data_IF_522617895634
#
_entry.id   IF_522617895634
#
_cell.length_a   1.000
_cell.length_b   1.000
_cell.length_c   1.000
_cell.angle_alpha   90.00
_cell.angle_beta   90.00
_cell.angle_gamma   90.00
#
_symmetry.space_group_name_H-M   'P 1'
#
loop_
_entity.id
_entity.type
_entity.pdbx_description
1 polymer ?
#
# COMPACT_ATOMS: atom_id res chain seq x y z
N UNK A 1 -7.79 28.40 41.19
CA UNK A 1 -7.46 28.00 39.67
C UNK A 1 -6.32 29.23 39.13
N UNK A 2 -6.28 30.30 39.51
CA UNK A 2 -5.66 31.39 38.38
C UNK A 2 -4.04 31.64 38.59
N UNK A 3 -3.47 30.83 39.73
CA UNK A 3 -1.87 31.38 40.12
C UNK A 3 -1.19 30.66 39.11
N UNK A 4 -1.56 29.32 39.09
CA UNK A 4 -0.93 28.12 37.81
C UNK A 4 -1.30 29.04 36.20
N UNK A 5 -2.03 29.29 36.10
CA UNK A 5 -2.00 29.83 34.69
C UNK A 5 -1.45 31.17 34.61
N UNK A 6 -1.30 31.87 35.79
CA UNK A 6 -0.64 33.20 35.86
C UNK A 6 1.12 32.90 35.56
N UNK A 7 1.06 32.02 36.79
CA UNK A 7 2.95 31.60 36.38
C UNK A 7 3.26 31.37 34.97
N UNK A 8 2.26 30.05 34.45
CA UNK A 8 2.77 29.42 32.57
C UNK A 8 2.93 30.65 32.32
N UNK A 9 1.59 31.91 32.24
CA UNK A 9 1.77 32.68 31.34
C UNK A 9 2.92 33.76 31.63
N UNK A 10 2.78 33.87 32.66
CA UNK A 10 4.60 34.46 33.13
C UNK A 10 6.42 34.27 32.37
N UNK A 11 5.96 32.57 32.39
CA UNK A 11 6.86 32.19 32.04
C UNK A 11 7.11 31.76 30.81
N UNK A 12 6.23 32.31 29.74
CA UNK A 12 5.91 32.36 28.58
C UNK A 12 6.40 33.32 28.04
N UNK A 13 6.01 34.44 28.56
CA UNK A 13 5.83 36.07 28.27
C UNK A 13 7.46 36.08 28.41
N UNK A 14 8.32 35.68 29.28
CA UNK A 14 9.99 35.44 29.72
C UNK A 14 10.40 34.87 28.43
N UNK A 15 9.95 33.89 28.36
CA UNK A 15 10.86 32.68 26.90
C UNK A 15 10.42 33.28 25.63
N UNK A 16 9.19 34.26 26.03
CA UNK A 16 9.52 34.98 24.25
C UNK A 16 10.30 36.30 24.10
N UNK A 17 10.31 36.71 25.52
CA UNK A 17 11.13 38.00 25.22
C UNK A 17 12.26 37.66 25.20
N UNK A 18 13.57 36.85 25.59
CA UNK A 18 14.95 36.26 25.27
C UNK A 18 14.67 35.41 23.49
N UNK A 19 13.43 35.16 22.94
CA UNK A 19 13.85 34.61 22.04
C UNK A 19 13.76 36.18 21.11
N UNK A 20 12.51 36.80 21.47
CA UNK A 20 13.06 38.37 20.57
C UNK A 20 14.08 39.16 20.54
N UNK A 21 15.47 39.17 22.24
CA UNK A 21 16.25 39.69 22.20
C UNK A 21 17.28 38.97 21.62
N UNK A 22 17.15 37.58 21.68
CA UNK A 22 18.37 36.92 21.20
C UNK A 22 18.27 37.28 19.33
N UNK A 23 17.16 36.94 18.17
CA UNK A 23 16.81 37.29 17.48
C UNK A 23 17.28 38.79 16.85
N UNK A 24 17.04 39.78 17.60
CA UNK A 24 17.30 41.68 17.47
C UNK A 24 18.83 41.69 17.68
N UNK A 25 19.57 40.61 18.37
CA UNK A 25 21.30 40.35 18.46
C UNK A 25 21.51 40.01 17.25
N UNK A 26 21.22 38.84 16.96
CA UNK A 26 21.69 38.50 15.51
C UNK A 26 21.36 39.13 14.65
N UNK A 27 20.18 40.01 13.99
CA UNK A 27 20.35 40.60 13.30
C UNK A 27 21.35 42.21 13.41
N UNK A 28 21.20 42.21 14.18
CA UNK A 28 22.79 42.95 14.44
C UNK A 28 24.22 42.51 14.53
N UNK A 29 24.13 41.25 13.76
CA UNK A 29 25.37 40.44 14.39
C UNK A 29 26.18 40.41 15.89
N UNK A 30 25.19 40.87 17.17
CA UNK A 30 26.30 40.80 18.20
C UNK A 30 25.99 39.45 18.50
N UNK A 31 27.12 38.21 18.13
CA UNK A 31 26.47 36.71 18.26
C UNK A 31 26.57 36.38 19.63
N UNK A 32 27.73 37.22 20.56
CA UNK A 32 27.78 36.70 21.91
C UNK A 32 26.52 37.51 22.86
N UNK A 33 25.71 38.36 21.92
CA UNK A 33 24.51 38.91 23.03
C UNK A 33 23.04 38.35 22.62
N UNK A 34 23.36 37.07 21.06
CA UNK A 34 22.49 36.49 20.96
C UNK A 34 22.61 35.40 21.41
N UNK A 35 23.98 34.58 21.47
CA UNK A 35 24.53 33.48 22.11
C UNK A 35 23.69 33.57 23.73
N UNK A 36 24.04 34.60 24.26
CA UNK A 36 23.43 34.81 26.04
C UNK A 36 21.85 34.42 26.61
N UNK A 37 21.23 35.37 25.20
CA UNK A 37 19.22 35.25 25.63
C UNK A 37 18.86 34.19 25.15
N UNK A 38 19.33 33.63 23.83
CA UNK A 38 18.87 32.16 23.38
C UNK A 38 19.36 31.12 24.54
N UNK A 39 20.86 31.47 25.11
CA UNK A 39 20.80 29.97 25.96
C UNK A 39 19.88 29.84 27.44
N UNK A 40 19.30 31.29 27.98
CA UNK A 40 18.24 31.41 28.56
C UNK A 40 17.36 29.96 28.33
N UNK A 41 16.73 30.34 27.17
CA UNK A 41 15.92 29.43 27.11
C UNK A 41 16.22 28.03 26.90
N UNK A 42 16.91 27.64 26.40
CA UNK A 42 17.84 26.53 26.77
C UNK A 42 17.89 25.54 28.29
N UNK A 43 18.39 27.01 29.35
CA UNK A 43 18.42 26.80 30.53
C UNK A 43 17.21 25.79 31.09
N UNK A 44 16.20 26.48 31.12
CA UNK A 44 14.62 26.28 31.35
C UNK A 44 13.92 24.94 30.87
N UNK A 45 14.68 24.29 30.21
CA UNK A 45 14.77 23.01 29.90
C UNK A 45 13.28 22.66 29.58
N UNK A 46 12.74 23.61 28.54
CA UNK A 46 11.62 23.69 27.40
C UNK A 46 11.57 22.96 26.46
N UNK A 47 12.40 21.87 26.70
CA UNK A 47 12.72 20.92 25.37
C UNK A 47 11.32 20.19 25.37
N UNK A 48 11.23 19.79 23.58
CA UNK A 48 9.91 19.57 22.79
C UNK A 48 8.73 20.89 22.52
N UNK A 49 9.34 22.14 23.23
CA UNK A 49 8.35 23.14 22.65
C UNK A 49 9.06 23.77 21.50
N UNK A 50 8.06 24.05 20.43
CA UNK A 50 8.58 25.28 19.19
C UNK A 50 9.81 25.93 19.69
N UNK A 51 9.32 26.93 20.73
CA UNK A 51 10.50 27.92 20.87
C UNK A 51 11.84 27.74 21.38
N UNK A 52 11.93 26.59 22.06
CA UNK A 52 12.97 25.68 22.08
C UNK A 52 14.33 25.19 21.21
N UNK A 53 12.85 24.65 20.12
CA UNK A 53 13.86 24.02 19.17
C UNK A 53 14.14 25.35 18.00
N UNK A 54 13.16 26.43 18.04
CA UNK A 54 13.77 27.72 17.30
C UNK A 54 14.84 28.25 17.62
N UNK A 55 15.23 28.57 19.48
CA UNK A 55 16.21 28.73 20.05
C UNK A 55 17.59 28.13 19.75
N UNK A 56 17.58 26.65 20.09
CA UNK A 56 18.67 26.21 19.30
C UNK A 56 19.18 26.59 17.82
N UNK A 57 18.37 26.46 16.96
CA UNK A 57 18.52 27.08 15.57
C UNK A 57 19.10 28.22 15.31
N UNK A 58 18.30 29.66 16.31
CA UNK A 58 19.16 30.51 16.05
C UNK A 58 20.71 30.35 16.88
N UNK A 59 20.78 30.11 17.80
CA UNK A 59 21.77 29.76 18.85
C UNK A 59 22.94 29.23 17.67
N UNK A 60 22.65 28.14 17.02
CA UNK A 60 23.53 27.31 15.94
C UNK A 60 24.07 28.53 15.32
N UNK A 61 23.21 29.51 14.51
CA UNK A 61 23.58 29.88 13.69
C UNK A 61 24.51 31.61 14.11
N UNK A 62 24.37 31.39 15.31
CA UNK A 62 25.19 33.03 16.21
C UNK A 62 26.41 32.02 16.71
N UNK A 63 26.56 31.08 16.85
CA UNK A 63 27.82 30.09 17.28
C UNK A 63 28.79 29.98 15.90
N UNK A 64 28.06 29.60 14.51
CA UNK A 64 28.33 29.59 13.54
C UNK A 64 29.24 31.48 12.91
N UNK A 65 28.32 32.53 13.20
CA UNK A 65 28.82 33.72 13.09
C UNK A 65 30.01 34.22 14.06
N UNK A 66 30.15 33.81 15.20
CA UNK A 66 31.61 33.81 15.98
C UNK A 66 32.42 33.08 15.39
N UNK A 67 32.35 32.27 14.69
CA UNK A 67 32.94 31.28 14.45
C UNK A 67 33.55 29.92 15.29
N UNK A 68 32.50 29.39 15.94
CA UNK A 68 32.27 28.82 16.90
C UNK A 68 31.90 27.28 16.39
N UNK A 69 32.22 26.41 15.17
CA UNK A 69 31.54 25.44 14.49
C UNK A 69 31.58 24.22 15.10
N UNK A 70 31.75 23.99 16.47
CA UNK A 70 31.44 22.80 16.90
C UNK A 70 30.34 22.94 18.07
N UNK A 71 29.98 24.32 18.38
CA UNK A 71 28.49 24.18 19.30
C UNK A 71 27.66 24.20 18.39
N UNK A 72 28.25 24.96 16.70
CA UNK A 72 26.95 25.08 15.84
C UNK A 72 26.18 23.88 15.96
N UNK A 73 27.11 23.32 15.70
CA UNK A 73 26.93 21.13 15.29
C UNK A 73 27.13 20.70 16.24
N UNK A 74 26.59 21.14 17.49
CA UNK A 74 26.81 20.41 18.55
C UNK A 74 24.56 20.80 18.55
N UNK A 75 24.01 22.12 18.71
CA UNK A 75 22.85 22.61 18.89
C UNK A 75 22.36 21.92 17.25
N UNK A 76 22.37 22.32 16.21
CA UNK A 76 21.59 21.66 15.30
C UNK A 76 21.60 19.93 15.39
N UNK A 77 22.06 19.30 15.61
CA UNK A 77 22.19 17.69 16.18
C UNK A 77 21.07 17.39 17.04
N UNK A 78 21.36 18.34 18.26
CA UNK A 78 20.35 18.36 19.17
C UNK A 78 18.70 18.65 18.89
N UNK A 79 18.65 20.08 17.99
CA UNK A 79 17.46 20.26 17.53
C UNK A 79 17.16 19.18 16.13
N UNK A 80 17.66 18.25 15.59
CA UNK A 80 17.71 17.44 14.51
C UNK A 80 17.59 16.15 15.06
N UNK A 81 17.68 15.30 16.53
CA UNK A 81 17.36 14.26 17.11
C UNK A 81 15.88 14.92 17.98
N UNK A 82 15.53 15.66 18.06
CA UNK A 82 14.28 16.09 19.33
C UNK A 82 13.16 16.52 17.83
N UNK A 83 11.62 17.00 18.56
CA UNK A 83 10.67 16.87 17.82
C UNK A 83 10.45 18.28 16.80
N UNK A 84 11.44 19.04 15.82
CA UNK A 84 11.46 19.84 14.71
C UNK A 84 10.69 19.35 14.04
N UNK A 85 9.74 20.78 13.57
CA UNK A 85 8.69 20.56 12.57
C UNK A 85 9.24 20.38 11.57
N UNK A 86 8.75 20.31 10.12
CA UNK A 86 9.81 19.62 8.42
C UNK A 86 10.17 21.05 8.22
N UNK A 87 9.93 22.41 8.29
CA UNK A 87 10.51 22.82 7.18
C UNK A 87 12.06 23.28 8.35
N UNK A 88 11.66 23.83 9.96
CA UNK A 88 12.91 23.74 10.18
C UNK A 88 13.84 22.36 10.53
N UNK A 89 13.43 21.61 10.75
CA UNK A 89 14.23 19.78 10.28
C UNK A 89 15.37 20.45 8.96
N UNK A 90 14.38 20.71 7.72
CA UNK A 90 15.24 20.57 6.74
C UNK A 90 16.21 21.75 6.28
N UNK A 91 16.41 22.69 7.06
CA UNK A 91 16.84 23.67 7.16
C UNK A 91 18.03 23.57 8.13
N UNK A 92 17.83 22.92 9.34
CA UNK A 92 18.66 22.57 10.25
C UNK A 92 19.33 21.61 9.95
N UNK A 93 19.25 20.37 9.21
CA UNK A 93 19.91 19.63 8.06
C UNK A 93 20.62 20.45 7.13
N UNK A 94 20.05 20.96 6.46
CA UNK A 94 20.84 21.98 5.52
C UNK A 94 22.40 22.78 6.35
N UNK A 95 22.13 23.59 6.93
CA UNK A 95 23.07 23.94 7.52
C UNK A 95 24.03 22.80 8.34
N UNK A 96 23.64 21.69 9.19
CA UNK A 96 24.47 20.92 9.64
C UNK A 96 25.47 20.22 9.18
N UNK A 97 24.97 20.13 7.76
CA UNK A 97 26.05 19.88 6.75
C UNK A 97 27.37 20.72 6.23
N UNK A 98 26.44 22.33 5.95
CA UNK A 98 27.34 23.31 5.69
C UNK A 98 28.54 23.55 6.49
N UNK A 99 27.86 23.10 7.78
CA UNK A 99 28.64 23.37 8.80
C UNK A 99 30.22 22.68 9.18
N UNK A 100 29.19 21.33 8.02
CA UNK A 100 30.86 19.99 8.14
C UNK A 100 30.41 18.94 9.43
N UNK A 101 29.33 19.30 9.17
CA UNK A 101 28.59 17.96 10.43
C UNK A 101 28.20 16.65 9.86
N UNK A 102 28.66 15.55 9.61
CA UNK A 102 28.24 14.53 9.26
C UNK A 102 26.97 13.82 9.45
N UNK A 103 25.90 13.97 8.46
CA UNK A 103 25.27 13.21 8.62
C UNK A 103 25.13 11.90 9.24
N UNK A 104 25.59 10.84 9.39
CA UNK A 104 25.66 9.37 10.27
C UNK A 104 25.69 9.71 11.55
N UNK A 105 25.97 10.81 12.37
CA UNK A 105 25.89 11.52 13.44
C UNK A 105 24.73 11.80 14.04
N UNK A 106 23.52 11.84 12.88
CA UNK A 106 22.32 12.46 13.40
C UNK A 106 21.13 10.66 13.55
N UNK A 107 22.00 9.96 12.90
CA UNK A 107 20.92 8.48 12.80
C UNK A 107 20.74 8.21 14.70
N UNK A 108 20.01 7.27 14.74
CA UNK A 108 19.72 7.15 16.06
C UNK A 108 21.29 6.25 16.85
N UNK A 109 21.74 6.05 17.95
CA UNK A 109 22.35 5.63 18.72
C UNK A 109 22.63 4.31 18.24
N UNK A 110 21.13 3.49 18.15
CA UNK A 110 21.08 2.10 18.29
C UNK A 110 20.42 1.62 16.66
N UNK A 111 21.54 0.79 15.98
CA UNK A 111 21.23 0.49 14.43
C UNK A 111 19.80 -0.30 14.62
N UNK A 112 18.95 -0.27 13.52
CA UNK A 112 18.09 -1.55 13.30
C UNK A 112 18.99 -2.72 13.71
N UNK A 113 19.93 -3.52 13.68
CA UNK A 113 20.42 -4.63 13.99
C UNK A 113 20.19 -4.74 15.75
N UNK A 114 20.85 -3.93 16.76
CA UNK A 114 20.55 -3.76 17.84
C UNK A 114 19.09 -3.09 17.90
N UNK A 115 18.49 -2.39 17.55
CA UNK A 115 17.05 -2.79 17.83
C UNK A 115 16.00 -4.01 17.77
N UNK A 116 16.15 -4.94 16.73
CA UNK A 116 16.01 -6.61 16.28
C UNK A 116 16.19 -6.79 17.91
N UNK A 117 17.64 -6.58 18.11
CA UNK A 117 18.55 -7.91 19.30
C UNK A 117 17.59 -7.35 20.97
N UNK A 118 17.51 -6.18 20.68
CA UNK A 118 16.54 -5.57 21.66
C UNK A 118 14.96 -6.42 22.02
N UNK A 119 14.52 -5.91 20.61
CA UNK A 119 13.58 -6.96 20.46
C UNK A 119 13.44 -8.15 20.85
N UNK A 120 14.37 -9.10 20.41
CA UNK A 120 14.39 -10.53 20.92
C UNK A 120 14.55 -10.87 22.33
N UNK A 121 15.00 -9.80 22.74
CA UNK A 121 15.47 -10.03 24.49
C UNK A 121 14.25 -9.72 25.22
N UNK A 122 13.55 -8.93 24.67
CA UNK A 122 12.44 -8.13 25.23
C UNK A 122 10.92 -9.69 24.91
N UNK A 123 11.26 -10.11 23.95
CA UNK A 123 10.13 -10.94 23.10
C UNK A 123 10.29 -12.32 24.24
N UNK A 124 11.65 -12.59 24.35
CA UNK A 124 12.46 -13.88 25.20
C UNK A 124 11.95 -13.49 26.31
N UNK A 125 11.69 -12.40 26.93
CA UNK A 125 11.80 -12.93 28.95
C UNK A 125 10.04 -12.38 28.74
N UNK A 126 9.29 -12.31 27.93
CA UNK A 126 7.67 -12.26 28.21
C UNK A 126 7.30 -10.53 28.23
N UNK A 127 8.20 -9.89 27.87
CA UNK A 127 7.68 -8.11 28.46
C UNK A 127 7.40 -7.80 26.89
N UNK A 128 6.07 -8.12 26.32
CA UNK A 128 5.27 -8.11 25.08
C UNK A 128 5.04 -6.50 24.81
N UNK A 129 4.69 -6.30 26.15
CA UNK A 129 4.13 -4.76 25.77
C UNK A 129 4.99 -3.48 25.27
N UNK A 130 6.27 -3.69 25.57
CA UNK A 130 7.71 -3.39 25.73
C UNK A 130 8.33 -3.39 24.34
N UNK A 131 8.25 -4.83 24.10
CA UNK A 131 9.01 -5.27 22.53
C UNK A 131 7.60 -4.48 21.14
N UNK A 132 6.85 -4.44 22.10
CA UNK A 132 5.43 -4.25 21.10
C UNK A 132 5.79 -2.34 20.64
N UNK A 133 5.95 -1.99 21.70
CA UNK A 133 6.77 -0.18 21.53
C UNK A 133 7.91 -0.15 20.63
N UNK A 134 8.87 -1.14 20.37
CA UNK A 134 9.76 -1.11 19.21
C UNK A 134 8.99 -1.18 17.55
N UNK A 135 8.15 -1.43 17.66
CA UNK A 135 7.05 -1.83 16.45
C UNK A 135 6.21 -0.70 15.68
N UNK A 136 5.94 -0.81 14.88
CA UNK A 136 4.82 0.14 13.82
C UNK A 136 4.18 -0.59 12.83
N UNK A 137 3.08 -0.17 12.20
CA UNK A 137 2.90 -0.02 10.52
C UNK A 137 2.21 -1.56 10.46
N UNK A 138 3.07 -2.74 9.18
CA UNK A 138 2.20 -3.46 9.62
C UNK A 138 2.90 -4.66 10.35
N UNK A 139 3.84 -4.50 10.77
CA UNK A 139 4.58 -5.52 11.65
C UNK A 139 3.65 -5.47 12.97
N UNK A 140 3.45 -3.83 13.80
CA UNK A 140 2.66 -4.14 15.04
C UNK A 140 1.47 -4.70 14.51
N UNK A 141 0.53 -4.22 13.75
CA UNK A 141 -0.72 -4.79 13.25
C UNK A 141 -0.82 -6.07 13.04
N UNK A 142 0.47 -6.76 12.61
CA UNK A 142 -0.03 -8.21 12.49
C UNK A 142 0.64 -8.82 14.27
N UNK A 143 1.45 -8.26 15.11
CA UNK A 143 1.71 -8.91 16.14
C UNK A 143 0.58 -8.54 17.00
N UNK A 144 -0.30 -7.53 16.79
CA UNK A 144 -1.41 -6.95 18.03
C UNK A 144 -2.37 -8.20 17.39
N UNK A 145 -2.46 -8.69 16.12
CA UNK A 145 -3.90 -9.35 16.01
C UNK A 145 -3.34 -11.04 16.76
N UNK A 146 -2.42 -11.32 16.80
CA UNK A 146 -2.33 -12.74 17.75
C UNK A 146 -2.06 -12.38 19.44
N UNK A 147 -2.31 -10.84 19.89
CA UNK A 147 -2.87 -10.67 21.29
C UNK A 147 -4.07 -10.19 21.77
N UNK A 148 -4.82 -10.22 20.49
CA UNK A 148 -6.45 -8.98 20.72
C UNK A 148 -7.20 -10.38 20.76
N UNK A 149 -7.52 -11.33 20.33
CA UNK A 149 -8.66 -12.04 19.65
C UNK A 149 -9.13 -13.02 20.47
N UNK A 150 -9.00 -13.14 22.29
CA UNK A 150 -9.66 -14.52 22.76
C UNK A 150 -8.83 -14.66 23.77
N UNK A 151 -8.94 -13.96 25.51
CA UNK A 151 -8.65 -14.21 26.56
C UNK A 151 -7.19 -14.19 27.05
N UNK A 152 -7.14 -14.20 27.98
CA UNK A 152 -5.73 -13.96 28.34
C UNK A 152 -4.68 -14.99 28.84
N UNK A 153 -5.17 -15.55 28.38
CA UNK A 153 -4.48 -17.55 28.44
C UNK A 153 -3.62 -18.27 27.54
N UNK A 154 -4.65 -18.35 26.05
CA UNK A 154 -4.32 -18.91 25.21
C UNK A 154 -3.70 -18.30 24.37
N UNK A 155 -3.12 -17.32 24.21
CA UNK A 155 -3.04 -16.07 23.06
C UNK A 155 -1.49 -15.82 23.27
N UNK A 156 -1.06 -15.46 24.84
CA UNK A 156 0.24 -15.69 25.15
C UNK A 156 1.44 -16.50 24.56
N UNK A 157 0.59 -17.98 24.36
CA UNK A 157 1.23 -19.46 24.04
C UNK A 157 1.76 -19.02 22.62
N UNK A 158 1.07 -18.93 21.78
CA UNK A 158 0.56 -18.86 20.19
C UNK A 158 1.69 -17.55 19.67
N UNK A 159 1.90 -16.42 20.26
CA UNK A 159 2.29 -15.56 20.05
C UNK A 159 3.90 -15.38 20.60
N UNK A 160 4.16 -16.26 21.53
CA UNK A 160 5.68 -16.10 21.98
C UNK A 160 6.03 -17.47 21.29
N UNK A 161 5.06 -18.92 20.85
CA UNK A 161 5.42 -19.61 19.85
C UNK A 161 6.64 -19.14 18.62
N UNK A 162 5.60 -18.04 17.82
CA UNK A 162 5.53 -17.80 16.89
C UNK A 162 6.71 -16.28 16.62
N UNK A 163 7.31 -15.30 17.81
CA UNK A 163 8.31 -14.80 18.03
C UNK A 163 9.67 -15.27 18.42
N UNK A 164 9.41 -16.50 19.57
CA UNK A 164 10.60 -17.35 19.73
C UNK A 164 11.17 -18.05 18.32
N UNK A 165 10.14 -18.39 17.49
CA UNK A 165 10.38 -18.60 16.23
C UNK A 165 11.12 -18.30 15.34
N UNK A 166 10.98 -16.73 15.02
CA UNK A 166 11.44 -15.59 14.67
C UNK A 166 12.63 -15.43 14.94
N UNK A 167 12.93 -15.24 15.91
CA UNK A 167 14.32 -14.84 17.34
C UNK A 167 15.61 -15.58 17.08
N UNK A 168 14.87 -16.99 16.83
CA UNK A 168 15.97 -17.69 16.40
C UNK A 168 17.03 -17.43 15.43
N UNK A 169 16.50 -16.84 14.38
CA UNK A 169 17.71 -16.14 13.22
C UNK A 169 18.81 -15.26 13.55
N UNK A 170 19.87 -15.17 13.08
CA UNK A 170 21.17 -14.76 12.82
C UNK A 170 20.68 -13.41 11.91
N UNK A 171 21.49 -12.58 12.88
CA UNK A 171 21.33 -10.90 11.92
C UNK A 171 22.66 -11.18 11.21
N UNK A 172 21.80 -10.64 9.66
CA UNK A 172 22.87 -10.95 8.77
C UNK A 172 23.08 -9.65 7.96
N UNK A 173 23.34 -9.62 6.93
CA UNK A 173 23.21 -8.10 6.48
C UNK A 173 22.21 -7.18 6.65
N UNK A 174 22.60 -5.62 7.39
CA UNK A 174 22.16 -4.21 7.88
C UNK A 174 22.61 -3.57 6.32
N UNK A 175 21.57 -3.19 5.64
CA UNK A 175 21.18 -2.28 4.73
C UNK A 175 20.85 -1.12 5.40
N UNK A 176 21.53 -0.09 5.04
CA UNK A 176 21.17 1.28 5.77
C UNK A 176 21.25 2.13 5.21
N UNK A 177 19.80 3.37 4.37
CA UNK A 177 19.56 4.49 3.94
C UNK A 177 20.79 4.92 3.32
N UNK A 178 21.15 5.13 2.43
CA UNK A 178 22.25 6.39 2.09
C UNK A 178 21.93 7.54 2.02
N UNK A 179 20.95 7.77 1.48
CA UNK A 179 20.67 9.29 2.07
C UNK A 179 19.63 9.53 3.45
N UNK A 180 20.46 10.28 4.87
CA UNK A 180 19.58 10.14 5.86
C UNK A 180 18.19 10.70 5.59
N UNK A 181 17.92 11.08 4.73
CA UNK A 181 16.11 11.21 4.31
C UNK A 181 15.76 10.21 3.82
N UNK A 182 16.05 9.02 3.73
CA UNK A 182 15.18 7.72 3.28
C UNK A 182 15.40 7.16 4.89
N UNK A 183 14.17 7.39 5.04
CA UNK A 183 13.63 6.80 6.67
C UNK A 183 13.50 5.38 6.87
N UNK A 184 13.87 4.56 5.62
CA UNK A 184 13.68 3.44 5.56
C UNK A 184 15.13 2.38 5.86
N UNK A 185 15.44 1.67 6.69
CA UNK A 185 16.21 0.62 6.52
C UNK A 185 16.13 -0.88 7.02
N UNK A 186 16.81 -1.63 5.89
CA UNK A 186 16.58 -3.36 6.46
C UNK A 186 17.74 -4.17 7.26
N UNK A 187 17.21 -5.08 7.37
CA UNK A 187 17.97 -5.99 8.03
C UNK A 187 17.79 -7.61 7.92
N UNK A 188 18.80 -8.18 6.92
CA UNK A 188 18.60 -9.62 6.77
C UNK A 188 18.64 -10.73 8.19
N UNK A 189 17.85 -11.49 8.26
CA UNK A 189 17.82 -12.82 9.11
C UNK A 189 17.67 -13.86 8.54
N UNK A 190 18.77 -14.35 8.97
CA UNK A 190 19.17 -15.65 8.16
C UNK A 190 18.87 -17.02 9.56
N UNK A 191 17.72 -17.95 9.19
CA UNK A 191 17.64 -18.80 9.94
C UNK A 191 18.35 -20.47 9.29
N UNK A 192 19.25 -20.52 9.81
CA UNK A 192 20.30 -21.98 9.12
C UNK A 192 19.44 -22.88 9.75
N UNK A 193 19.23 -23.17 10.07
CA UNK A 193 18.18 -24.58 11.01
C UNK A 193 17.00 -25.06 9.76
N UNK A 194 16.71 -23.73 9.59
CA UNK A 194 15.36 -23.81 8.79
C UNK A 194 15.73 -23.63 6.99
N UNK A 195 17.36 -23.04 6.42
CA UNK A 195 17.48 -23.09 5.66
C UNK A 195 16.32 -21.53 5.13
N UNK A 196 15.78 -20.37 5.48
CA UNK A 196 15.08 -19.39 5.28
C UNK A 196 15.74 -18.22 5.83
N UNK A 197 15.78 -17.22 4.77
CA UNK A 197 15.98 -15.85 5.23
C UNK A 197 15.02 -14.91 4.70
N UNK A 198 14.73 -13.55 5.68
CA UNK A 198 13.63 -12.64 5.48
C UNK A 198 14.39 -11.25 6.06
N UNK A 199 14.33 -10.18 5.13
CA UNK A 199 14.14 -8.59 5.06
C UNK A 199 13.22 -8.04 6.04
N UNK A 200 13.60 -7.88 7.46
CA UNK A 200 12.71 -6.78 8.75
C UNK A 200 13.19 -5.79 7.93
N UNK A 201 12.16 -4.34 7.17
CA UNK A 201 12.21 -3.15 7.52
C UNK A 201 11.63 -2.82 8.91
N UNK A 202 12.70 -1.68 8.89
CA UNK A 202 12.59 -0.62 9.82
C UNK A 202 12.06 0.94 9.37
N UNK A 203 11.43 1.29 10.20
CA UNK A 203 11.68 3.27 9.96
C UNK A 203 12.07 4.43 11.22
N UNK A 204 12.68 4.72 10.49
CA UNK A 204 13.22 6.32 11.73
C UNK A 204 11.76 6.86 11.95
N UNK A 205 11.73 6.51 13.63
CA UNK A 205 10.64 7.05 14.67
C UNK A 205 11.15 8.66 14.63
N UNK A 206 11.07 9.60 13.68
CA UNK A 206 11.48 10.95 14.32
C UNK A 206 11.59 11.97 14.86
N UNK A 207 10.08 11.46 16.15
CA UNK A 207 9.62 11.77 17.43
C UNK A 207 10.70 11.67 18.25
N UNK A 208 11.24 10.00 18.52
CA UNK A 208 11.96 9.64 19.65
C UNK A 208 13.42 9.45 18.78
N UNK A 209 13.68 9.85 17.60
CA UNK A 209 14.90 9.65 17.38
C UNK A 209 15.73 7.88 16.92
N UNK A 210 14.17 6.92 17.33
CA UNK A 210 14.86 5.43 17.08
C UNK A 210 14.32 4.93 16.24
N UNK A 211 14.99 3.97 15.50
CA UNK A 211 14.32 2.65 14.69
C UNK A 211 13.61 1.92 15.15
N UNK A 212 12.16 2.03 14.33
CA UNK A 212 11.15 1.33 14.89
C UNK A 212 11.11 0.45 13.31
N UNK A 213 10.77 -1.68 13.95
CA UNK A 213 10.30 -2.29 13.22
C UNK A 213 9.04 -2.21 12.46
N UNK A 214 8.87 -1.88 11.31
CA UNK A 214 7.43 -1.54 10.75
C UNK A 214 6.85 -2.90 9.78
N UNK A 215 8.01 -3.75 9.19
CA UNK A 215 7.26 -4.55 8.36
C UNK A 215 8.49 -5.75 8.10
N UNK A 216 7.81 -6.63 8.07
CA UNK A 216 8.24 -8.18 7.31
C UNK A 216 7.89 -8.75 6.42
N UNK A 217 9.15 -8.56 5.16
CA UNK A 217 9.10 -9.39 3.85
C UNK A 217 9.90 -10.34 3.78
N UNK A 218 9.09 -11.59 3.66
CA UNK A 218 9.73 -13.09 3.71
C UNK A 218 10.29 -13.44 1.69
N UNK A 219 11.22 -13.74 1.71
CA UNK A 219 11.54 -14.12 0.83
C UNK A 219 11.04 -15.24 0.27
N UNK A 220 10.28 -14.67 -0.96
CA UNK A 220 9.11 -15.37 -1.57
C UNK A 220 9.25 -17.14 -1.77
N UNK A 221 10.59 -17.26 -2.55
CA UNK A 221 10.32 -18.57 -2.46
C UNK A 221 10.98 -19.35 -1.19
N UNK A 222 11.65 -19.34 0.07
CA UNK A 222 11.70 -20.06 1.24
C UNK A 222 10.12 -20.12 2.03
N UNK A 223 9.61 -18.98 2.14
CA UNK A 223 8.41 -19.37 3.27
C UNK A 223 7.63 -20.17 2.88
N UNK A 224 7.00 -20.18 1.29
CA UNK A 224 6.05 -21.28 0.99
C UNK A 224 5.87 -22.73 1.54
N UNK A 225 7.78 -23.42 1.47
CA UNK A 225 7.98 -24.70 2.02
C UNK A 225 7.52 -25.07 3.26
N UNK A 226 8.24 -23.82 4.18
CA UNK A 226 8.25 -23.94 5.90
C UNK A 226 6.59 -24.14 6.21
N UNK A 227 5.71 -23.30 5.65
CA UNK A 227 4.65 -23.10 6.49
C UNK A 227 3.47 -24.17 6.01
N UNK A 228 3.62 -24.94 4.90
CA UNK A 228 2.53 -26.08 5.03
C UNK A 228 1.66 -25.74 4.08
N UNK A 229 1.49 -24.24 3.69
CA UNK A 229 0.21 -23.64 3.31
C UNK A 229 -0.03 -24.11 1.77
N UNK A 230 -1.38 -24.37 1.76
CA UNK A 230 -1.90 -24.67 0.26
C UNK A 230 -1.56 -24.08 -0.66
N UNK A 231 -1.05 -24.14 -1.61
CA UNK A 231 -0.76 -22.93 -2.74
C UNK A 231 -2.16 -22.15 -3.06
N UNK A 232 -1.77 -20.98 -2.53
CA UNK A 232 -2.43 -19.85 -3.07
C UNK A 232 -2.18 -19.74 -4.46
N UNK A 233 -3.22 -19.75 -5.07
CA UNK A 233 -3.35 -19.73 -6.63
C UNK A 233 -2.97 -18.34 -6.76
N UNK A 234 -2.00 -18.17 -7.74
CA UNK A 234 -1.42 -16.94 -8.09
C UNK A 234 -2.54 -15.30 -8.86
N UNK A 235 -3.18 -16.40 -9.17
CA UNK A 235 -4.73 -15.74 -9.58
C UNK A 235 -5.41 -14.91 -8.95
N UNK A 236 -5.52 -14.86 -7.44
CA UNK A 236 -6.01 -14.01 -6.45
C UNK A 236 -5.12 -12.53 -6.43
N UNK A 237 -4.57 -12.73 -6.98
CA UNK A 237 -3.27 -11.47 -6.83
C UNK A 237 -3.42 -10.65 -8.22
N UNK A 238 -3.74 -10.89 -9.20
CA UNK A 238 -3.91 -10.85 -10.54
C UNK A 238 -5.91 -10.00 -10.50
N UNK A 239 -6.30 -10.69 -10.01
CA UNK A 239 -7.57 -9.75 -10.04
C UNK A 239 -7.45 -8.54 -9.29
N UNK A 240 -6.64 -8.81 -8.11
CA UNK A 240 -6.66 -7.39 -7.06
C UNK A 240 -6.10 -6.03 -7.90
N UNK A 241 -5.06 -6.40 -8.98
CA UNK A 241 -4.25 -5.56 -9.32
C UNK A 241 -5.21 -4.65 -10.73
N UNK A 242 -6.28 -5.63 -11.36
CA UNK A 242 -6.91 -5.06 -12.31
C UNK A 242 -8.19 -3.97 -11.25
N UNK A 243 -8.99 -4.66 -10.51
CA UNK A 243 -9.64 -3.58 -9.40
C UNK A 243 -9.13 -2.03 -9.18
N UNK A 244 -7.89 -2.48 -8.68
CA UNK A 244 -6.89 -1.61 -8.36
C UNK A 244 -6.70 -0.39 -9.83
N UNK A 245 -6.28 -0.68 -10.79
CA UNK A 245 -6.59 -0.12 -12.36
C UNK A 245 -7.41 0.45 -12.22
N UNK A 246 -9.04 -0.13 -11.91
CA UNK A 246 -10.18 0.40 -12.31
C UNK A 246 -10.25 1.60 -11.34
N UNK A 247 -9.96 1.47 -10.37
CA UNK A 247 -10.68 2.77 -9.30
C UNK A 247 -9.36 3.94 -9.53
N UNK A 248 -8.24 3.47 -9.69
CA UNK A 248 -7.31 4.65 -10.51
C UNK A 248 -7.95 5.04 -11.70
N UNK A 249 -8.30 4.30 -12.56
CA UNK A 249 -9.17 5.28 -13.96
C UNK A 249 -10.32 6.09 -13.49
N UNK A 250 -11.10 5.37 -12.04
CA UNK A 250 -12.43 6.29 -11.05
C UNK A 250 -11.81 7.60 -11.22
N UNK A 251 -10.61 7.96 -10.34
CA UNK A 251 -10.35 8.48 -9.53
C UNK A 251 -9.65 9.54 -11.21
N UNK A 252 -9.45 9.35 -11.85
CA UNK A 252 -8.96 9.67 -13.21
C UNK A 252 -9.97 10.12 -14.05
N UNK A 253 -11.18 10.23 -13.79
CA UNK A 253 -12.50 10.15 -14.64
C UNK A 253 -13.26 11.51 -13.58
N UNK A 254 -13.01 11.32 -12.19
CA UNK A 254 -13.51 12.25 -11.36
C UNK A 254 -12.40 13.82 -11.78
N UNK A 255 -11.41 13.49 -11.61
CA UNK A 255 -10.20 14.79 -11.72
C UNK A 255 -10.64 15.69 -13.05
N UNK A 256 -10.93 14.72 -13.83
CA UNK A 256 -11.01 15.01 -15.49
C UNK A 256 -12.22 16.04 -15.29
N UNK A 257 -13.65 15.50 -14.67
CA UNK A 257 -15.23 16.05 -14.72
C UNK A 257 -14.68 17.60 -13.67
N UNK A 258 -14.17 17.98 -12.81
CA UNK A 258 -14.14 18.91 -12.16
C UNK A 258 -13.79 19.90 -12.72
N UNK A 259 -12.77 19.65 -14.16
CA UNK A 259 -12.23 20.58 -14.96
C UNK A 259 -13.40 20.69 -16.26
N UNK A 260 -14.12 19.68 -16.39
CA UNK A 260 -15.00 19.82 -17.84
C UNK A 260 -16.44 19.62 -17.36
N UNK A 261 -16.49 20.83 -16.29
CA UNK A 261 -18.37 20.83 -16.08
C UNK A 261 -18.99 19.47 -15.74
N UNK A 262 -18.24 18.55 -15.21
CA UNK A 262 -18.96 17.13 -14.21
C UNK A 262 -19.22 16.42 -16.11
N UNK A 263 -18.68 16.75 -16.65
CA UNK A 263 -19.25 15.68 -17.56
C UNK A 263 -17.90 14.56 -17.45
N UNK A 264 -17.66 13.13 -17.97
CA UNK A 264 -17.02 12.41 -17.99
C UNK A 264 -16.13 12.27 -19.69
N UNK A 265 -14.91 12.10 -19.63
CA UNK A 265 -14.34 11.84 -21.25
C UNK A 265 -14.79 11.16 -22.35
N UNK A 266 -14.72 11.65 -23.13
CA UNK A 266 -15.05 10.93 -24.19
C UNK A 266 -15.09 9.25 -24.48
N UNK A 267 -13.61 9.23 -24.04
CA UNK A 267 -13.06 7.62 -24.02
C UNK A 267 -11.50 8.03 -23.13
N UNK A 268 -10.52 6.92 -22.87
CA UNK A 268 -9.41 6.64 -21.70
C UNK A 268 -8.25 8.14 -22.42
N UNK A 269 -8.41 8.29 -24.09
CA UNK A 269 -7.33 9.20 -24.76
C UNK A 269 -7.32 10.19 -24.15
N UNK A 270 -8.40 10.84 -23.78
CA UNK A 270 -8.32 12.25 -23.39
C UNK A 270 -7.67 12.28 -21.19
N UNK A 271 -8.78 11.43 -20.84
CA UNK A 271 -7.04 10.81 -19.81
C UNK A 271 -5.61 11.17 -19.75
N UNK A 272 -5.55 10.23 -20.56
CA UNK A 272 -3.69 10.16 -21.15
C UNK A 272 -3.45 11.60 -21.66
N UNK A 273 -4.23 12.20 -22.49
CA UNK A 273 -3.81 13.84 -23.23
C UNK A 273 -3.62 14.63 -22.13
N UNK A 274 -4.60 15.11 -21.51
CA UNK A 274 -5.03 15.91 -20.58
C UNK A 274 -4.00 15.15 -19.08
N UNK A 275 -3.30 14.63 -19.13
CA UNK A 275 -2.85 14.34 -17.91
C UNK A 275 -3.13 14.17 -17.02
N UNK A 276 -4.51 13.29 -16.98
CA UNK A 276 -4.85 13.03 -15.33
C UNK A 276 -4.12 11.98 -15.08
N UNK A 277 -4.18 10.59 -15.95
CA UNK A 277 -3.64 9.15 -15.74
C UNK A 277 -2.73 9.09 -17.19
N UNK A 278 -1.79 9.46 -16.57
CA UNK A 278 -0.32 9.23 -17.89
C UNK A 278 0.17 8.28 -18.24
N UNK A 279 0.01 6.79 -17.09
CA UNK A 279 0.19 5.37 -16.82
C UNK A 279 -0.67 4.46 -18.08
N UNK A 280 -0.37 4.61 -19.27
CA UNK A 280 -0.73 3.49 -20.06
C UNK A 280 -1.09 2.26 -19.44
N UNK A 281 -0.18 1.71 -18.84
CA UNK A 281 -0.20 0.41 -18.23
C UNK A 281 -1.72 0.32 -17.25
N UNK A 282 -2.28 0.98 -17.04
CA UNK A 282 -4.04 1.37 -15.51
C UNK A 282 -4.62 0.47 -16.97
N UNK A 283 -4.48 1.08 -18.33
CA UNK A 283 -5.96 0.89 -18.80
C UNK A 283 -6.27 -0.44 -19.63
N UNK A 284 -4.58 -0.99 -19.40
CA UNK A 284 -4.85 -2.45 -19.77
C UNK A 284 -4.90 -3.40 -18.20
N UNK A 285 -6.16 -4.47 -19.01
CA UNK A 285 -6.90 -5.42 -18.35
C UNK A 285 -6.18 -6.56 -19.00
N UNK A 286 -5.29 -7.13 -17.55
CA UNK A 286 -4.91 -8.78 -17.44
C UNK A 286 -5.94 -9.25 -17.32
N UNK A 287 -5.60 -10.30 -18.17
CA UNK A 287 -6.80 -11.96 -18.17
C UNK A 287 -6.16 -12.45 -16.87
N UNK A 288 -6.93 -12.65 -15.93
CA UNK A 288 -6.67 -14.01 -14.93
C UNK A 288 -6.68 -15.48 -15.14
N UNK A 289 -7.17 -15.81 -16.19
CA UNK A 289 -7.16 -17.18 -16.91
C UNK A 289 -5.84 -17.62 -17.98
N UNK A 290 -5.46 -16.71 -18.47
CA UNK A 290 -4.36 -16.81 -19.55
C UNK A 290 -3.32 -15.83 -19.57
N UNK A 291 -3.51 -14.90 -18.98
CA UNK A 291 -2.28 -13.57 -18.50
C UNK A 291 -2.51 -12.30 -20.15
N UNK A 292 -3.35 -12.66 -20.99
CA UNK A 292 -3.27 -12.30 -21.88
C UNK A 292 -3.68 -10.71 -21.49
N UNK A 293 -3.07 -9.43 -22.41
CA UNK A 293 -3.43 -7.94 -22.02
C UNK A 293 -4.00 -7.58 -23.28
N UNK A 294 -5.52 -7.15 -22.54
CA UNK A 294 -6.53 -6.31 -23.08
C UNK A 294 -6.83 -4.72 -22.95
N UNK A 295 -7.43 -4.01 -23.93
CA UNK A 295 -7.93 -2.84 -22.88
C UNK A 295 -9.27 -2.71 -22.61
N UNK A 296 -9.62 -2.29 -21.40
CA UNK A 296 -10.84 -1.99 -20.21
C UNK A 296 -11.68 -1.51 -21.55
N UNK A 297 -12.85 -1.67 -21.23
CA UNK A 297 -13.79 -1.18 -22.31
C UNK A 297 -14.45 0.25 -21.59
N UNK A 298 -15.17 1.13 -22.23
CA UNK A 298 -15.20 2.11 -21.44
C UNK A 298 -17.01 2.62 -21.81
N UNK A 299 -17.94 3.29 -21.20
CA UNK A 299 -19.22 3.74 -21.36
C UNK A 299 -18.87 5.29 -22.20
N UNK A 300 -19.16 5.66 -22.82
CA UNK A 300 -19.14 7.24 -23.29
C UNK A 300 -20.36 7.77 -22.69
N UNK A 301 -20.64 9.09 -22.90
CA UNK A 301 -21.49 10.16 -22.79
C UNK A 301 -22.22 10.40 -21.84
N UNK A 302 -21.55 9.26 -19.82
CA UNK A 302 -21.86 9.85 -18.73
C UNK A 302 -21.27 11.30 -18.00
N UNK A 303 -21.81 11.51 -16.88
CA UNK A 303 -21.88 12.56 -16.33
C UNK A 303 -21.74 12.34 -14.33
N UNK A 304 -21.56 13.51 -14.00
CA UNK A 304 -21.71 13.24 -12.41
C UNK A 304 -23.10 13.51 -11.84
N UNK A 305 -24.18 13.83 -12.97
CA UNK A 305 -25.49 13.33 -12.80
C UNK A 305 -26.00 12.71 -13.09
N UNK A 306 -25.00 11.34 -13.49
CA UNK A 306 -25.68 9.68 -14.23
C UNK A 306 -25.95 9.02 -12.94
N UNK A 307 -26.79 8.00 -13.00
CA UNK A 307 -27.26 7.28 -12.53
C UNK A 307 -25.95 6.58 -11.15
N UNK A 308 -25.72 6.10 -10.09
CA UNK A 308 -24.33 5.47 -9.38
C UNK A 308 -24.18 4.09 -9.84
N UNK A 309 -25.44 3.53 -10.09
CA UNK A 309 -25.41 2.21 -10.73
C UNK A 309 -24.82 1.81 -12.25
N UNK A 310 -24.53 3.08 -12.63
CA UNK A 310 -24.19 2.93 -14.17
C UNK A 310 -22.94 2.60 -14.29
N UNK A 311 -22.27 1.77 -15.52
CA UNK A 311 -21.15 1.38 -15.39
C UNK A 311 -20.42 1.94 -16.53
N UNK A 312 -19.09 2.23 -16.00
CA UNK A 312 -18.17 3.50 -16.75
C UNK A 312 -17.11 2.67 -17.35
N UNK A 313 -16.68 1.82 -16.94
CA UNK A 313 -15.46 0.87 -17.13
C UNK A 313 -16.08 -0.29 -17.29
N UNK A 314 -15.42 -1.28 -17.86
CA UNK A 314 -15.33 -2.84 -17.65
C UNK A 314 -14.16 -3.84 -18.22
N UNK A 315 -14.12 -5.16 -17.31
CA UNK A 315 -12.90 -6.00 -18.45
C UNK A 315 -13.64 -6.05 -19.65
N UNK A 316 -12.66 -6.03 -20.77
CA UNK A 316 -13.29 -6.30 -21.83
C UNK A 316 -14.32 -7.79 -22.28
N UNK A 317 -13.75 -8.77 -21.65
CA UNK A 317 -14.15 -10.14 -21.75
C UNK A 317 -14.62 -10.73 -19.99
N UNK A 318 -15.30 -11.62 -19.76
CA UNK A 318 -15.83 -12.47 -18.60
C UNK A 318 -14.50 -13.16 -18.24
N UNK A 319 -14.09 -13.83 -17.25
CA UNK A 319 -13.14 -14.41 -16.42
C UNK A 319 -14.24 -15.16 -15.27
N UNK A 320 -14.29 -16.46 -15.78
CA UNK A 320 -14.82 -17.25 -15.00
C UNK A 320 -16.45 -16.96 -14.43
N UNK A 321 -16.96 -16.84 -15.96
CA UNK A 321 -18.36 -16.13 -15.90
C UNK A 321 -18.74 -14.84 -15.05
N UNK A 322 -17.50 -14.46 -14.85
CA UNK A 322 -17.75 -12.76 -14.21
C UNK A 322 -16.33 -11.69 -14.58
N UNK A 323 -17.35 -10.36 -14.85
CA UNK A 323 -16.26 -9.40 -15.15
C UNK A 323 -16.06 -8.36 -13.71
N UNK A 324 -15.11 -7.30 -14.29
CA UNK A 324 -14.53 -6.39 -13.35
C UNK A 324 -15.11 -5.44 -13.44
N UNK A 325 -16.04 -4.42 -13.05
CA UNK A 325 -16.19 -3.22 -13.26
C UNK A 325 -16.07 -1.94 -12.87
N UNK A 326 -16.10 -1.09 -13.25
CA UNK A 326 -16.36 0.43 -12.31
C UNK A 326 -17.61 1.44 -13.07
N UNK A 327 -18.15 1.44 -11.51
CA UNK A 327 -19.18 2.38 -11.31
C UNK A 327 -19.04 3.92 -11.63
N UNK A 328 -20.02 4.88 -11.69
CA UNK A 328 -19.86 6.06 -11.67
C UNK A 328 -19.83 6.85 -10.97
N UNK A 329 -19.76 6.61 -9.89
CA UNK A 329 -19.14 6.84 -8.29
C UNK A 329 -17.92 6.02 -7.84
N UNK A 330 -17.26 5.81 -8.93
CA UNK A 330 -15.49 5.51 -8.77
C UNK A 330 -15.30 4.09 -8.06
N UNK A 331 -16.95 3.58 -7.84
CA UNK A 331 -16.62 1.87 -7.15
C UNK A 331 -16.64 1.06 -8.40
N UNK A 332 -15.24 0.38 -7.62
CA UNK A 332 -14.82 -1.05 -8.63
C UNK A 332 -15.26 -1.98 -7.93
N UNK A 333 -15.86 -3.05 -8.86
CA UNK A 333 -16.56 -4.18 -8.20
C UNK A 333 -16.39 -5.60 -9.23
N UNK A 334 -16.30 -7.29 -8.90
CA UNK A 334 -16.41 -8.28 -10.30
C UNK A 334 -18.34 -8.27 -9.55
N UNK A 335 -18.77 -8.37 -10.69
CA UNK A 335 -20.31 -8.95 -11.71
C UNK A 335 -20.25 -10.06 -12.11
N UNK A 336 -21.30 -10.67 -12.17
CA UNK A 336 -21.81 -11.78 -12.90
C UNK A 336 -21.89 -11.06 -14.65
N UNK A 337 -21.03 -12.16 -15.57
CA UNK A 337 -21.62 -11.83 -17.01
C UNK A 337 -23.49 -11.38 -17.12
N UNK A 338 -24.40 -11.70 -16.55
CA UNK A 338 -25.48 -11.31 -16.64
C UNK A 338 -25.84 -10.60 -16.10
N UNK A 339 -25.46 -9.75 -14.66
CA UNK A 339 -25.46 -8.60 -14.33
C UNK A 339 -24.76 -7.33 -15.62
N UNK A 340 -23.92 -7.96 -16.06
CA UNK A 340 -23.21 -6.90 -16.51
C UNK A 340 -24.05 -6.41 -18.09
N UNK A 341 -24.33 -7.67 -18.55
CA UNK A 341 -25.48 -7.33 -20.18
C UNK A 341 -26.55 -6.70 -19.79
N UNK A 342 -27.40 -6.96 -18.54
CA UNK A 342 -28.23 -6.17 -18.02
C UNK A 342 -28.16 -4.83 -17.66
N UNK A 343 -27.02 -4.13 -17.19
CA UNK A 343 -26.35 -3.27 -17.09
C UNK A 343 -25.99 -2.58 -18.11
N UNK A 344 -25.73 -2.84 -18.94
CA UNK A 344 -25.01 -2.11 -20.19
C UNK A 344 -26.73 -2.15 -21.43
N UNK A 345 -26.90 -3.13 -21.32
CA UNK A 345 -28.67 -2.40 -22.10
C UNK A 345 -29.20 -2.05 -21.50
N UNK A 346 -29.27 -1.48 -20.05
CA UNK A 346 -30.35 -0.61 -19.12
C UNK A 346 -29.93 0.97 -19.76
N UNK A 347 -28.26 0.64 -19.54
CA UNK A 347 -27.67 2.37 -20.10
C UNK A 347 -27.63 2.20 -21.85
N UNK A 348 -28.08 1.30 -22.09
CA UNK A 348 -28.21 1.52 -23.71
C UNK A 348 -26.65 1.23 -24.22
N UNK A 349 -25.63 1.39 -23.20
CA UNK A 349 -24.28 0.97 -23.76
C UNK A 349 -24.02 0.38 -24.82
N UNK A 350 -23.71 0.23 -26.22
CA UNK A 350 -23.26 -0.29 -26.80
C UNK A 350 -22.06 -0.78 -26.73
N UNK A 351 -21.92 -2.03 -25.68
CA UNK A 351 -20.84 -2.95 -25.54
C UNK A 351 -20.16 -3.29 -26.81
N UNK A 352 -18.66 -2.64 -26.92
CA UNK A 352 -17.96 -3.15 -28.13
C UNK A 352 -18.16 -4.58 -28.08
N UNK A 353 -18.51 -5.13 -29.47
CA UNK A 353 -18.38 -6.55 -29.33
C UNK A 353 -16.65 -6.99 -29.40
N UNK A 354 -16.44 -7.34 -28.30
CA UNK A 354 -14.92 -7.96 -28.18
C UNK A 354 -14.95 -9.28 -28.79
N UNK A 355 -14.08 -9.29 -30.36
CA UNK A 355 -13.89 -10.12 -31.12
C UNK A 355 -14.73 -11.61 -30.55
N UNK A 356 -15.62 -12.02 -31.33
CA UNK A 356 -16.68 -13.10 -31.08
C UNK A 356 -14.74 -13.78 -31.47
N UNK A 357 -14.68 -15.05 -29.89
CA UNK A 357 -13.50 -15.85 -30.27
C UNK A 357 -14.06 -16.73 -31.16
N UNK A 358 -13.13 -16.51 -31.79
CA UNK A 358 -13.22 -17.46 -33.50
C UNK A 358 -13.27 -18.74 -33.07
N UNK A 359 -13.99 -19.84 -33.15
CA UNK A 359 -13.46 -21.62 -32.93
C UNK A 359 -11.74 -21.10 -33.91
N UNK A 360 -11.30 -21.01 -34.02
CA UNK A 360 -10.27 -21.07 -34.51
C UNK A 360 -8.97 -20.41 -33.65
N UNK A 361 -9.30 -19.62 -32.80
CA UNK A 361 -8.81 -19.17 -31.75
C UNK A 361 -8.65 -19.62 -30.09
N UNK A 362 -9.32 -20.60 -30.05
CA UNK A 362 -9.46 -21.74 -29.69
C UNK A 362 -9.07 -22.78 -29.31
N UNK A 363 -7.23 -22.78 -28.47
CA UNK A 363 -6.34 -24.24 -28.87
C UNK A 363 -7.43 -25.40 -28.65
N UNK A 364 -6.80 -26.81 -29.39
CA UNK A 364 -7.23 -27.74 -29.94
C UNK A 364 -7.94 -28.66 -29.10
N UNK A 365 -6.68 -28.61 -27.96
CA UNK A 365 -7.35 -29.35 -26.31
C UNK A 365 -8.32 -29.15 -25.60
N UNK A 366 -8.20 -27.56 -25.92
CA UNK A 366 -9.39 -27.14 -25.29
C UNK A 366 -10.86 -27.25 -26.04
N UNK A 367 -10.91 -27.25 -27.49
CA UNK A 367 -11.97 -27.58 -28.49
C UNK A 367 -12.30 -29.06 -28.20
N UNK A 368 -11.32 -29.85 -28.39
CA UNK A 368 -11.60 -31.25 -27.88
C UNK A 368 -12.36 -31.74 -26.51
N UNK A 369 -11.56 -30.58 -25.38
CA UNK A 369 -12.69 -31.08 -23.97
C UNK A 369 -13.63 -30.50 -23.95
N UNK A 370 -14.16 -29.45 -24.68
CA UNK A 370 -15.67 -28.66 -24.95
C UNK A 370 -16.63 -29.74 -25.52
N UNK A 371 -15.77 -30.23 -26.58
CA UNK A 371 -16.82 -31.23 -27.41
C UNK A 371 -17.01 -32.90 -26.32
N UNK A 372 -16.17 -33.27 -25.85
CA UNK A 372 -15.95 -34.45 -24.55
C UNK A 372 -17.26 -33.91 -23.99
N UNK A 373 -17.45 -32.73 -22.83
CA UNK A 373 -18.61 -31.99 -22.08
C UNK A 373 -19.67 -32.54 -23.41
N UNK A 374 -19.85 -31.94 -24.30
CA UNK A 374 -21.08 -32.23 -24.84
C UNK A 374 -21.52 -33.34 -24.91
N UNK A 375 -20.40 -34.73 -24.95
CA UNK A 375 -21.21 -35.62 -25.72
C UNK A 375 -21.60 -36.59 -23.53
N UNK A 376 -20.85 -35.69 -22.38
CA UNK A 376 -21.17 -36.38 -21.32
C UNK A 376 -22.73 -35.89 -20.80
N UNK A 377 -23.30 -34.72 -22.00
CA UNK A 377 -24.82 -34.52 -21.66
C UNK A 377 -25.86 -35.55 -21.92
N UNK A 378 -25.07 -36.29 -22.89
CA UNK A 378 -25.98 -37.35 -22.86
C UNK A 378 -25.87 -38.78 -22.36
N UNK A 379 -25.24 -38.52 -21.02
CA UNK A 379 -24.64 -39.92 -20.37
C UNK A 379 -25.82 -40.20 -19.66
N UNK A 380 -25.72 -41.42 -19.67
CA UNK A 380 -26.82 -42.27 -18.56
C UNK A 380 -27.14 -41.79 -17.61
N UNK A 381 -26.29 -41.68 -16.53
CA UNK A 381 -25.77 -40.84 -15.04
C UNK A 381 -26.21 -39.57 -14.86
N UNK A 382 -27.15 -39.11 -14.39
CA UNK A 382 -27.66 -38.04 -14.10
C UNK A 382 -26.39 -36.75 -13.73
N UNK A 383 -25.78 -37.05 -12.85
CA UNK A 383 -24.06 -36.76 -12.18
C UNK A 383 -23.27 -36.42 -12.99
N UNK A 384 -23.09 -37.14 -13.98
CA UNK A 384 -22.08 -36.97 -15.10
C UNK A 384 -22.81 -35.57 -16.07
N UNK A 385 -24.19 -35.80 -15.96
CA UNK A 385 -24.87 -34.71 -17.15
C UNK A 385 -24.27 -33.70 -16.57
N UNK A 386 -24.84 -33.48 -15.20
CA UNK A 386 -25.16 -32.04 -14.57
C UNK A 386 -23.80 -31.44 -13.89
N UNK A 387 -22.65 -32.01 -13.98
CA UNK A 387 -21.26 -31.79 -14.27
C UNK A 387 -20.74 -31.27 -15.32
N UNK A 388 -21.08 -32.17 -16.56
CA UNK A 388 -20.61 -31.74 -17.53
C UNK A 388 -21.58 -29.85 -17.53
N UNK A 389 -22.69 -30.03 -17.74
CA UNK A 389 -23.78 -28.78 -17.64
C UNK A 389 -22.49 -27.91 -16.86
N UNK A 390 -22.71 -27.54 -15.96
CA UNK A 390 -22.26 -26.63 -15.00
C UNK A 390 -20.71 -26.55 -15.43
N UNK A 391 -19.74 -26.98 -15.98
CA UNK A 391 -18.20 -27.19 -16.51
C UNK A 391 -18.37 -26.49 -17.81
N UNK A 392 -19.26 -26.50 -18.77
CA UNK A 392 -19.82 -25.96 -19.69
C UNK A 392 -20.17 -24.33 -19.53
N UNK A 393 -21.07 -24.14 -18.39
CA UNK A 393 -21.74 -23.16 -18.05
C UNK A 393 -20.54 -22.20 -17.79
N UNK A 394 -18.90 -23.04 -16.42
CA UNK A 394 -17.88 -22.09 -16.19
C UNK A 394 -17.23 -21.48 -17.39
N UNK A 395 -17.16 -22.31 -18.28
CA UNK A 395 -16.10 -22.06 -19.49
C UNK A 395 -17.01 -21.27 -19.66
N UNK A 396 -18.04 -20.31 -20.06
CA UNK A 396 -18.72 -19.56 -20.55
C UNK A 396 -18.55 -19.25 -21.97
N UNK A 397 -18.39 -18.21 -22.38
CA UNK A 397 -17.96 -17.24 -23.95
C UNK A 397 -17.04 -17.69 -24.12
N UNK A 398 -16.10 -18.42 -24.16
CA UNK A 398 -14.59 -19.51 -24.70
C UNK A 398 -15.43 -21.05 -25.33
N UNK A 399 -16.55 -21.46 -24.60
CA UNK A 399 -17.02 -22.55 -25.11
C UNK A 399 -18.71 -22.20 -26.41
N UNK A 400 -18.84 -21.21 -26.73
CA UNK A 400 -20.12 -20.52 -27.26
C UNK A 400 -19.64 -20.88 -28.74
N UNK A 401 -18.30 -21.11 -29.58
CA UNK A 401 -18.29 -20.88 -30.32
C UNK A 401 -18.02 -22.61 -31.27
N UNK A 402 -17.71 -23.21 -30.31
CA UNK A 402 -18.06 -24.80 -30.35
C UNK A 402 -19.11 -24.93 -30.75
N UNK A 403 -19.74 -24.86 -29.10
CA UNK A 403 -21.38 -25.78 -29.05
C UNK A 403 -22.54 -25.09 -29.92
N UNK A 404 -22.21 -23.81 -30.35
CA UNK A 404 -22.49 -23.84 -31.87
C UNK A 404 -23.07 -24.59 -32.74
N UNK A 405 -21.58 -25.78 -32.87
CA UNK A 405 -21.96 -26.85 -34.01
C UNK A 405 -23.11 -27.85 -33.57
N UNK A 406 -23.53 -27.96 -32.03
CA UNK A 406 -24.32 -28.56 -31.64
C UNK A 406 -25.89 -28.50 -31.08
N UNK A 407 -26.05 -26.90 -31.37
CA UNK A 407 -26.99 -26.61 -31.38
C UNK A 407 -28.41 -27.39 -32.28
N UNK A 408 -27.63 -28.36 -33.52
CA UNK A 408 -28.93 -28.96 -33.73
C UNK A 408 -28.04 -30.42 -33.90
N UNK A 409 -27.95 -30.86 -32.95
CA UNK A 409 -27.75 -32.39 -32.23
C UNK A 409 -29.18 -33.17 -32.79
N UNK A 410 -28.14 -34.38 -32.82
CA UNK A 410 -29.57 -35.63 -33.24
C UNK A 410 -30.40 -36.15 -31.58
N UNK A 411 -29.40 -36.01 -30.38
CA UNK A 411 -30.06 -36.25 -29.27
C UNK A 411 -30.89 -35.21 -28.66
N UNK A 412 -32.05 -35.35 -28.32
CA UNK A 412 -33.11 -34.15 -27.89
C UNK A 412 -32.43 -33.68 -26.63
N UNK A 413 -32.10 -34.02 -25.80
CA UNK A 413 -31.06 -33.17 -24.42
C UNK A 413 -30.48 -32.43 -24.81
N UNK A 414 -29.44 -32.96 -25.26
CA UNK A 414 -28.03 -32.29 -25.64
C UNK A 414 -28.68 -31.49 -26.39
N UNK A 415 -29.23 -31.20 -27.41
CA UNK A 415 -29.96 -29.86 -28.30
C UNK A 415 -30.53 -29.12 -27.51
N UNK A 416 -31.51 -29.54 -26.61
CA UNK A 416 -32.31 -28.68 -25.76
C UNK A 416 -31.05 -27.77 -24.75
N UNK A 417 -30.32 -28.23 -23.91
CA UNK A 417 -29.30 -28.14 -23.30
C UNK A 417 -28.44 -27.21 -23.56
N UNK A 418 -27.95 -27.38 -24.54
CA UNK A 418 -26.84 -26.42 -25.79
C UNK A 418 -27.66 -25.21 -25.86
N UNK A 419 -28.79 -25.15 -26.61
CA UNK A 419 -29.61 -24.07 -26.48
C UNK A 419 -30.14 -23.17 -25.33
N UNK A 420 -29.77 -23.92 -24.03
CA UNK A 420 -30.42 -23.53 -23.09
C UNK A 420 -28.98 -22.34 -22.50
N UNK A 421 -28.05 -23.14 -22.76
CA UNK A 421 -26.50 -22.71 -22.57
C UNK A 421 -26.30 -21.30 -23.33
N UNK A 422 -26.56 -21.49 -24.72
CA UNK A 422 -26.39 -20.30 -25.56
C UNK A 422 -27.35 -19.08 -25.26
N UNK A 423 -29.00 -19.31 -25.12
CA UNK A 423 -29.52 -18.72 -24.61
C UNK A 423 -28.73 -17.66 -23.34
N UNK A 424 -27.68 -18.02 -22.94
CA UNK A 424 -27.00 -16.99 -21.69
C UNK A 424 -25.47 -15.82 -22.71
N UNK A 425 -25.58 -16.29 -23.79
CA UNK A 425 -24.83 -15.52 -24.80
C UNK A 425 -25.93 -14.15 -24.83
#
# INVERSE_FOLDING_TARGET
MNFMLALAMSALISVSGWLNEGLKALEKKDYDAAISSLSKITKENSAGTRIYETALFYRAQAYQGKGDKDKALVDLAALLKGECGKELRVEAKRLYVEYGGKPEKLLPEDSPAKVWAKFKELSGNGDFKKALELTTGEWKTLLSRFGGAGGAGAEGAAMESFTREITKGDVGAETMPENPEEEQATLEIRNPEKAFSFKMGFVLDKESNRWLICSFRPEAANFRNAAGAPRAHPQQNENMKNLVKLKQIGLGVRMYSQEHKENFPAGFDELITGGYLENTEMYVWISPEDGSKDKFIYCPGLNESSSVDFLLAAAPRPAKGKREVLYTDGHAAVITEEEFQKSAKAQNWKVPVVSKVEKKDIPEERQKLIRGLVVQIGDSKPEVRQDAKKKLREMGAEAYPILEEFVNHPDPEIKLEIKNILKGK
#
